data_IF_645877760485
#
_entry.id   IF_645877760485
#
_cell.length_a   1.000
_cell.length_b   1.000
_cell.length_c   1.000
_cell.angle_alpha   90.00
_cell.angle_beta   90.00
_cell.angle_gamma   90.00
#
_symmetry.space_group_name_H-M   'P 1'
#
loop_
_entity.id
_entity.type
_entity.pdbx_description
1 polymer ?
#
# COMPACT_ATOMS: atom_id res chain seq x y z
N UNK A 1 15.61 -65.29 17.50
CA UNK A 1 14.70 -65.57 15.75
C UNK A 1 14.96 -63.69 16.03
N UNK A 2 15.52 -63.10 15.18
CA UNK A 2 15.23 -61.57 15.17
C UNK A 2 14.81 -61.37 13.44
N UNK A 3 14.03 -60.35 13.93
CA UNK A 3 13.09 -60.13 12.70
C UNK A 3 13.63 -58.86 12.54
N UNK A 4 14.32 -58.35 11.37
CA UNK A 4 14.75 -57.28 10.45
C UNK A 4 13.72 -56.39 9.84
N UNK A 5 12.83 -55.36 10.50
CA UNK A 5 11.99 -54.49 9.87
C UNK A 5 12.91 -53.33 9.34
N UNK A 6 13.76 -53.55 8.07
CA UNK A 6 14.19 -52.17 7.18
C UNK A 6 13.11 -51.25 7.31
N UNK A 7 12.68 -50.15 7.74
CA UNK A 7 12.23 -49.38 7.72
C UNK A 7 12.75 -48.32 6.74
N UNK A 8 12.90 -48.29 5.49
CA UNK A 8 12.84 -47.45 4.34
C UNK A 8 11.88 -46.09 4.22
N UNK A 9 12.56 -45.35 5.10
CA UNK A 9 12.20 -43.81 5.40
C UNK A 9 11.43 -43.22 3.26
N UNK A 10 10.01 -43.91 3.09
CA UNK A 10 10.16 -43.21 1.84
C UNK A 10 9.49 -41.84 2.04
N UNK A 11 10.40 -40.60 1.65
CA UNK A 11 9.76 -39.17 1.47
C UNK A 11 8.64 -38.84 0.17
N UNK A 12 7.33 -38.35 1.10
CA UNK A 12 6.61 -38.42 0.19
C UNK A 12 6.42 -36.59 0.65
N UNK A 13 7.53 -36.32 -0.71
CA UNK A 13 7.78 -34.68 -1.05
C UNK A 13 6.10 -35.09 -1.68
N UNK A 14 4.76 -34.02 -1.76
CA UNK A 14 3.93 -33.71 -1.96
C UNK A 14 4.52 -31.93 -3.15
N UNK A 15 5.04 -32.45 -4.26
CA UNK A 15 5.37 -32.12 -5.61
C UNK A 15 4.10 -30.95 -5.26
N UNK A 16 4.44 -29.98 -5.63
CA UNK A 16 3.17 -28.41 -5.18
C UNK A 16 2.73 -28.06 -6.44
N UNK A 17 2.75 -28.92 -7.52
CA UNK A 17 2.21 -29.04 -9.00
C UNK A 17 1.81 -30.28 -9.46
N UNK A 18 0.24 -30.01 -9.19
CA UNK A 18 -0.53 -31.20 -9.56
C UNK A 18 -0.18 -32.36 -10.44
N UNK A 19 0.93 -32.78 -11.00
CA UNK A 19 0.92 -33.33 -12.51
C UNK A 19 0.89 -35.29 -11.77
N UNK A 20 0.05 -35.46 -11.23
CA UNK A 20 -0.01 -36.73 -10.44
C UNK A 20 -1.17 -37.42 -11.58
N UNK A 21 -1.09 -38.46 -12.07
CA UNK A 21 -1.47 -39.90 -12.87
C UNK A 21 -2.20 -40.87 -12.32
N UNK A 22 -3.43 -41.35 -12.39
CA UNK A 22 -3.81 -42.61 -11.72
C UNK A 22 -3.71 -43.93 -12.63
N UNK A 23 -2.93 -44.38 -12.49
CA UNK A 23 -2.74 -45.89 -12.93
C UNK A 23 -3.32 -47.30 -12.15
N UNK A 24 -4.44 -47.58 -12.71
CA UNK A 24 -5.36 -48.60 -11.72
C UNK A 24 -5.54 -48.43 -10.36
N UNK A 25 -6.13 -47.18 -10.59
CA UNK A 25 -6.47 -46.73 -9.28
C UNK A 25 -5.40 -46.11 -8.17
N UNK A 26 -4.39 -46.42 -8.38
CA UNK A 26 -2.95 -45.68 -7.53
C UNK A 26 -2.16 -44.48 -8.30
N UNK A 27 -2.52 -42.97 -7.40
CA UNK A 27 -1.93 -41.94 -7.80
C UNK A 27 -0.55 -41.83 -7.67
N UNK A 28 0.07 -41.91 -8.83
CA UNK A 28 1.85 -41.73 -8.95
C UNK A 28 1.78 -40.43 -9.80
N UNK A 29 3.46 -39.69 -9.35
CA UNK A 29 3.52 -38.96 -10.39
C UNK A 29 4.28 -39.45 -11.49
N UNK A 30 4.36 -38.32 -12.59
CA UNK A 30 5.04 -38.74 -14.12
C UNK A 30 6.53 -39.27 -13.63
N UNK A 31 6.87 -38.56 -12.65
CA UNK A 31 8.43 -39.03 -12.56
C UNK A 31 8.69 -40.04 -11.60
N UNK A 32 7.58 -40.57 -11.30
CA UNK A 32 7.19 -42.28 -10.92
C UNK A 32 6.64 -43.64 -12.56
N UNK A 33 6.20 -42.89 -13.40
CA UNK A 33 5.46 -43.47 -13.87
C UNK A 33 6.68 -43.46 -15.08
N UNK A 34 7.09 -43.26 -15.28
CA UNK A 34 8.56 -42.67 -16.46
C UNK A 34 9.29 -43.72 -15.73
N UNK A 35 9.81 -43.79 -15.28
CA UNK A 35 10.85 -44.69 -14.08
C UNK A 35 10.38 -46.41 -14.59
N UNK A 36 9.08 -46.30 -14.39
CA UNK A 36 8.20 -47.69 -14.49
C UNK A 36 7.96 -48.45 -15.56
N UNK A 37 8.16 -47.17 -16.83
CA UNK A 37 8.03 -47.40 -18.28
C UNK A 37 9.31 -47.53 -18.80
N UNK A 38 10.52 -47.22 -18.24
CA UNK A 38 11.88 -47.32 -18.93
C UNK A 38 12.23 -48.60 -18.53
N UNK A 39 12.60 -49.54 -19.18
CA UNK A 39 12.83 -51.35 -19.47
C UNK A 39 14.42 -51.25 -18.80
N UNK A 40 14.63 -51.42 -17.62
CA UNK A 40 16.11 -51.30 -17.03
C UNK A 40 16.89 -52.54 -17.41
N UNK A 41 18.07 -51.68 -18.33
CA UNK A 41 19.33 -52.34 -18.30
C UNK A 41 20.06 -52.99 -17.70
N UNK A 42 21.30 -54.08 -17.90
CA UNK A 42 21.48 -55.08 -16.74
C UNK A 42 22.41 -54.51 -15.91
N UNK A 43 22.17 -55.41 -14.54
CA UNK A 43 22.73 -54.84 -13.34
C UNK A 43 24.74 -54.99 -13.01
N UNK A 44 25.18 -53.97 -12.64
CA UNK A 44 26.65 -54.16 -12.20
C UNK A 44 26.59 -55.20 -10.75
N UNK A 45 27.80 -55.63 -10.99
CA UNK A 45 27.86 -57.09 -9.86
C UNK A 45 28.69 -55.51 -8.46
N UNK A 46 28.37 -55.72 -7.49
CA UNK A 46 28.01 -55.07 -5.94
C UNK A 46 29.74 -55.04 -5.52
N UNK A 47 30.51 -54.00 -5.78
CA UNK A 47 31.35 -53.63 -5.53
C UNK A 47 31.77 -53.73 -3.74
N UNK A 48 32.30 -54.72 -3.15
CA UNK A 48 33.07 -54.36 -1.73
C UNK A 48 33.11 -53.60 -1.15
N UNK A 49 32.19 -52.88 0.24
CA UNK A 49 33.14 -51.39 0.88
C UNK A 49 34.06 -51.71 1.75
N UNK A 50 34.77 -51.13 2.26
CA UNK A 50 36.03 -50.81 2.85
C UNK A 50 35.48 -51.03 4.39
N UNK A 51 36.25 -51.24 5.53
CA UNK A 51 35.63 -50.81 7.08
C UNK A 51 35.71 -49.24 7.47
N UNK A 52 34.59 -48.68 8.20
CA UNK A 52 34.24 -47.80 8.56
C UNK A 52 35.56 -47.15 9.44
N UNK A 53 35.99 -45.92 8.61
CA UNK A 53 36.67 -44.88 9.24
C UNK A 53 36.28 -44.30 10.81
N UNK A 54 36.89 -43.59 11.87
CA UNK A 54 35.98 -43.53 13.00
C UNK A 54 35.21 -42.25 13.01
N UNK A 55 34.43 -41.29 14.04
CA UNK A 55 33.71 -40.54 13.37
C UNK A 55 34.70 -39.19 13.70
N UNK A 56 34.80 -38.17 12.39
CA UNK A 56 35.58 -36.70 12.14
C UNK A 56 34.37 -35.96 12.78
N UNK A 57 34.96 -35.07 14.05
CA UNK A 57 33.85 -34.03 14.85
C UNK A 57 33.51 -33.17 13.32
N UNK A 58 32.30 -32.97 13.25
CA UNK A 58 32.40 -32.26 12.03
C UNK A 58 31.86 -30.52 13.05
N UNK A 59 32.31 -29.68 12.72
CA UNK A 59 32.56 -28.29 12.77
C UNK A 59 31.37 -27.33 13.03
N UNK A 60 30.74 -26.67 13.99
CA UNK A 60 29.53 -25.75 13.71
C UNK A 60 28.90 -25.45 12.53
N UNK A 61 28.03 -25.69 12.20
CA UNK A 61 27.06 -25.23 10.98
C UNK A 61 27.16 -23.64 10.70
N UNK A 62 27.83 -23.46 9.64
CA UNK A 62 28.22 -21.87 8.74
C UNK A 62 26.78 -21.36 9.34
N UNK A 63 27.28 -19.74 9.09
CA UNK A 63 26.49 -18.47 9.22
C UNK A 63 25.59 -18.78 7.70
N UNK A 64 24.26 -18.32 7.48
CA UNK A 64 23.70 -18.76 6.29
C UNK A 64 23.75 -16.98 6.58
N UNK A 65 24.08 -16.34 5.16
CA UNK A 65 24.26 -15.07 4.48
C UNK A 65 22.60 -14.83 4.90
N UNK A 66 22.34 -13.60 5.85
CA UNK A 66 20.84 -12.78 5.44
C UNK A 66 20.79 -12.23 4.85
N UNK A 67 19.48 -12.26 3.55
CA UNK A 67 19.06 -11.21 2.69
C UNK A 67 19.40 -10.00 3.42
N UNK A 68 19.79 -8.86 2.32
CA UNK A 68 19.72 -7.88 2.44
C UNK A 68 18.35 -7.19 2.49
N UNK A 69 18.07 -5.60 3.69
CA UNK A 69 16.79 -5.39 3.51
C UNK A 69 15.98 -5.02 2.60
N UNK A 70 15.02 -4.50 2.43
CA UNK A 70 14.56 -4.07 1.72
C UNK A 70 15.00 -2.05 1.45
N UNK A 71 15.09 -1.65 0.29
CA UNK A 71 15.43 -0.58 0.38
C UNK A 71 14.60 0.64 0.73
N UNK A 72 15.05 1.31 1.47
CA UNK A 72 13.91 2.38 2.24
C UNK A 72 13.20 3.46 0.89
N UNK A 73 11.80 3.28 0.86
CA UNK A 73 11.15 4.27 -0.03
C UNK A 73 11.47 5.56 -0.29
N UNK A 74 11.91 5.30 -1.83
CA UNK A 74 12.23 6.57 -2.11
C UNK A 74 10.95 7.95 -1.97
N UNK A 75 11.29 9.14 -1.35
CA UNK A 75 9.40 9.58 -0.89
C UNK A 75 9.14 10.31 -2.32
N UNK A 76 7.77 10.42 -2.99
CA UNK A 76 7.56 10.93 -4.31
C UNK A 76 7.67 12.63 -3.44
N UNK A 77 7.95 13.49 -4.75
CA UNK A 77 8.30 14.82 -4.45
C UNK A 77 6.71 15.01 -4.37
N UNK A 78 6.04 15.38 -3.32
CA UNK A 78 5.08 16.51 -3.44
C UNK A 78 6.07 18.06 -3.23
N UNK A 79 5.23 18.74 -4.15
CA UNK A 79 4.94 19.80 -4.43
C UNK A 79 4.67 21.05 -5.86
N UNK A 80 3.56 21.15 -5.88
CA UNK A 80 3.08 22.31 -6.59
C UNK A 80 1.85 22.71 -6.25
N UNK A 81 0.99 22.75 -5.27
CA UNK A 81 -0.56 23.92 -5.55
C UNK A 81 -0.07 25.02 -4.62
N UNK A 82 0.60 26.43 -4.61
CA UNK A 82 -0.57 27.22 -3.81
C UNK A 82 -1.24 27.77 -5.23
N UNK A 83 -2.61 28.53 -4.46
CA UNK A 83 -3.07 30.02 -4.87
C UNK A 83 -3.64 30.15 -5.61
N UNK A 84 -4.96 29.37 -5.47
CA UNK A 84 -6.15 30.44 -5.62
C UNK A 84 -6.34 31.99 -4.69
N UNK A 85 -6.10 33.02 -5.04
CA UNK A 85 -7.08 34.51 -4.44
C UNK A 85 -6.34 35.27 -6.06
N UNK A 86 -7.49 35.94 -6.40
CA UNK A 86 -7.74 37.31 -6.50
C UNK A 86 -9.05 37.42 -7.62
N UNK A 87 -10.03 37.28 -7.06
CA UNK A 87 -10.92 38.41 -8.00
C UNK A 87 -11.19 39.66 -7.45
N UNK A 88 -10.89 40.81 -8.72
CA UNK A 88 -11.71 42.27 -8.85
C UNK A 88 -13.10 42.16 -9.12
N UNK A 89 -14.28 42.12 -8.43
CA UNK A 89 -14.98 43.47 -8.15
C UNK A 89 -15.44 43.83 -9.15
N UNK A 90 -16.75 43.48 -8.99
CA UNK A 90 -17.93 44.13 -9.93
C UNK A 90 -18.03 45.33 -10.09
N UNK A 91 -18.12 46.59 -10.79
CA UNK A 91 -18.50 47.82 -10.74
C UNK A 91 -20.04 47.50 -11.52
N UNK A 92 -21.33 47.87 -10.61
CA UNK A 92 -22.28 48.23 -11.28
C UNK A 92 -22.27 49.33 -11.72
N UNK A 93 -22.53 49.93 -12.85
CA UNK A 93 -23.39 50.43 -13.99
C UNK A 93 -24.35 50.16 -14.77
N UNK A 94 -25.79 50.70 -13.40
CA UNK A 94 -27.60 51.01 -13.90
C UNK A 94 -27.38 51.89 -15.23
N UNK A 95 -28.28 51.33 -16.08
CA UNK A 95 -28.22 52.33 -17.44
C UNK A 95 -29.45 53.33 -17.14
N UNK A 96 -29.41 54.22 -18.04
CA UNK A 96 -31.54 54.67 -18.30
C UNK A 96 -31.16 55.29 -20.13
N UNK A 97 -32.25 55.01 -20.21
CA UNK A 97 -32.47 54.93 -21.92
C UNK A 97 -32.95 56.37 -21.86
N UNK A 98 -33.55 56.60 -23.07
CA UNK A 98 -32.51 57.29 -24.40
C UNK A 98 -32.97 58.76 -24.95
N UNK A 99 -31.99 59.32 -25.53
CA UNK A 99 -32.15 60.55 -26.63
C UNK A 99 -33.40 60.11 -27.76
N UNK A 100 -34.05 61.30 -27.66
CA UNK A 100 -35.34 61.04 -28.76
C UNK A 100 -34.47 61.93 -29.93
N UNK A 101 -34.02 61.19 -30.89
CA UNK A 101 -33.99 61.92 -32.41
C UNK A 101 -34.94 62.86 -32.92
N UNK A 102 -34.77 64.16 -32.90
CA UNK A 102 -35.93 65.00 -33.28
C UNK A 102 -36.13 65.03 -35.52
N UNK A 103 -37.59 64.28 -35.24
CA UNK A 103 -37.71 64.88 -36.88
C UNK A 103 -37.79 66.32 -37.15
N UNK A 104 -36.88 66.64 -38.36
CA UNK A 104 -37.08 68.09 -39.05
C UNK A 104 -38.01 68.49 -39.88
N UNK A 105 -39.20 69.67 -39.37
CA UNK A 105 -39.97 69.83 -39.70
C UNK A 105 -39.78 70.38 -41.52
N UNK A 106 -41.36 69.84 -42.64
CA UNK A 106 -40.81 70.19 -43.72
C UNK A 106 -41.26 71.82 -43.66
N UNK A 107 -40.35 73.16 -44.20
CA UNK A 107 -40.31 74.51 -44.43
C UNK A 107 -41.92 74.83 -44.76
N UNK A 108 -42.22 76.10 -44.76
CA UNK A 108 -42.97 76.64 -44.70
C UNK A 108 -43.64 77.41 -45.91
N UNK A 109 -45.30 77.32 -46.28
CA UNK A 109 -45.61 77.77 -47.47
C UNK A 109 -45.40 79.11 -47.52
N UNK A 110 -44.64 79.60 -49.07
CA UNK A 110 -44.83 80.75 -49.06
C UNK A 110 -46.09 81.64 -49.64
N UNK A 111 -46.38 82.71 -48.81
CA UNK A 111 -47.49 83.47 -49.10
C UNK A 111 -47.14 84.09 -50.40
N UNK A 112 -47.95 84.09 -51.59
CA UNK A 112 -48.76 85.23 -52.88
C UNK A 112 -47.72 86.37 -53.14
N UNK A 113 -47.68 87.15 -54.26
CA UNK A 113 -48.29 88.06 -54.26
C UNK A 113 -49.12 87.63 -55.92
N UNK A 114 -50.89 88.13 -55.72
CA UNK A 114 -51.43 88.38 -56.94
C UNK A 114 -50.74 89.78 -57.99
N UNK A 115 -50.63 89.60 -59.21
CA UNK A 115 -51.01 90.86 -59.91
C UNK A 115 -51.35 90.38 -61.15
N UNK A 116 -52.45 90.47 -61.95
CA UNK A 116 -53.35 91.79 -62.29
C UNK A 116 -52.53 92.31 -63.54
N UNK A 117 -52.56 92.09 -64.73
CA UNK A 117 -53.87 92.41 -65.53
C UNK A 117 -53.98 92.23 -66.73
N UNK A 118 -55.32 92.04 -67.77
CA UNK A 118 -55.30 91.70 -68.51
C UNK A 118 -56.26 91.35 -69.73
N UNK A 119 -57.54 91.91 -68.71
CA UNK A 119 -58.56 91.64 -69.60
C UNK A 119 -58.83 92.14 -71.57
N UNK A 120 -59.24 91.67 -72.30
CA UNK A 120 -59.59 91.75 -73.50
C UNK A 120 -61.08 91.07 -73.17
N UNK A 121 -61.64 92.10 -74.13
CA UNK A 121 -63.19 92.03 -74.20
C UNK A 121 -64.17 91.01 -75.17
N UNK A 122 -65.10 90.26 -74.57
CA UNK A 122 -66.29 89.54 -75.35
C UNK A 122 -66.59 89.88 -76.64
N UNK A 123 -67.36 89.07 -77.16
CA UNK A 123 -68.45 88.41 -76.61
C UNK A 123 -68.34 86.70 -77.34
N UNK A 124 -69.08 86.03 -76.73
CA UNK A 124 -70.59 85.54 -76.10
C UNK A 124 -70.58 84.26 -74.71
N UNK A 125 -71.88 84.84 -74.22
CA UNK A 125 -72.51 84.27 -72.89
C UNK A 125 -72.35 82.59 -73.07
N UNK A 126 -71.38 82.42 -73.67
CA UNK A 126 -71.09 80.92 -74.01
C UNK A 126 -69.71 80.00 -73.08
N UNK A 127 -68.72 81.04 -73.01
CA UNK A 127 -67.44 80.51 -72.85
C UNK A 127 -67.35 80.80 -71.45
N UNK A 128 -67.44 81.46 -70.64
CA UNK A 128 -67.46 81.69 -69.05
C UNK A 128 -67.66 80.95 -68.49
N UNK A 129 -69.44 80.18 -68.61
CA UNK A 129 -70.06 78.82 -67.88
C UNK A 129 -69.17 77.48 -68.24
N UNK A 130 -68.39 77.64 -69.89
CA UNK A 130 -67.51 76.47 -69.84
C UNK A 130 -66.32 76.43 -69.37
N UNK A 131 -65.44 77.73 -69.27
CA UNK A 131 -64.71 77.75 -68.00
C UNK A 131 -64.86 77.12 -67.09
N UNK A 132 -66.04 77.46 -66.15
CA UNK A 132 -66.03 77.30 -64.97
C UNK A 132 -66.35 75.83 -64.62
N UNK A 133 -67.48 74.94 -65.66
CA UNK A 133 -67.50 73.67 -66.13
C UNK A 133 -66.02 72.99 -65.68
N UNK A 134 -65.33 73.46 -66.91
CA UNK A 134 -63.94 73.07 -67.10
C UNK A 134 -63.02 72.99 -65.23
N UNK A 135 -63.49 74.05 -65.12
CA UNK A 135 -62.33 74.04 -63.45
C UNK A 135 -63.42 73.69 -62.55
N UNK A 136 -64.39 73.30 -62.52
CA UNK A 136 -65.40 72.42 -61.36
C UNK A 136 -65.16 70.85 -61.82
N UNK A 137 -65.05 70.40 -62.98
CA UNK A 137 -64.85 69.15 -63.20
C UNK A 137 -63.17 68.61 -62.88
N UNK A 138 -62.36 69.63 -63.12
CA UNK A 138 -61.07 69.56 -63.12
C UNK A 138 -60.68 69.51 -61.32
N UNK A 139 -61.65 70.00 -60.57
CA UNK A 139 -61.30 70.46 -59.22
C UNK A 139 -62.06 69.00 -58.45
N UNK A 140 -62.86 68.60 -58.84
CA UNK A 140 -63.71 67.11 -58.76
C UNK A 140 -62.36 66.15 -59.19
N UNK A 141 -62.33 66.28 -60.35
CA UNK A 141 -61.25 65.02 -60.63
C UNK A 141 -59.72 65.11 -59.70
N UNK A 142 -59.09 66.17 -59.67
CA UNK A 142 -58.26 66.41 -58.32
C UNK A 142 -58.30 65.89 -56.70
N UNK A 143 -59.82 66.60 -56.81
CA UNK A 143 -60.23 65.81 -54.87
C UNK A 143 -60.18 64.20 -55.27
N UNK A 144 -60.97 63.78 -56.07
CA UNK A 144 -60.43 61.95 -56.63
C UNK A 144 -59.70 61.49 -56.41
N UNK A 145 -58.44 62.76 -57.06
CA UNK A 145 -57.41 61.40 -56.62
C UNK A 145 -56.97 61.85 -55.50
N UNK A 146 -56.66 62.43 -55.10
CA UNK A 146 -56.34 63.22 -53.95
C UNK A 146 -57.09 62.06 -52.52
N UNK A 147 -58.57 62.07 -52.94
CA UNK A 147 -59.10 60.58 -52.00
C UNK A 147 -58.75 59.44 -52.18
N UNK A 148 -58.21 58.83 -53.73
CA UNK A 148 -57.75 58.03 -54.29
C UNK A 148 -56.18 57.87 -53.37
N UNK A 149 -55.23 58.73 -53.55
CA UNK A 149 -54.43 58.81 -52.84
C UNK A 149 -54.01 58.65 -51.48
N UNK A 150 -55.11 59.28 -50.67
CA UNK A 150 -54.85 58.79 -49.41
C UNK A 150 -55.28 57.45 -49.20
N UNK A 151 -56.29 56.96 -49.55
CA UNK A 151 -56.66 55.64 -49.43
C UNK A 151 -55.38 54.81 -49.64
N UNK A 152 -54.77 54.86 -51.15
CA UNK A 152 -53.60 53.83 -51.07
C UNK A 152 -52.30 54.03 -50.07
N UNK A 153 -52.24 55.35 -49.56
CA UNK A 153 -51.08 55.34 -48.53
C UNK A 153 -51.95 55.23 -47.22
N UNK A 154 -53.20 54.73 -47.23
CA UNK A 154 -53.56 54.25 -45.86
C UNK A 154 -53.32 52.88 -45.99
N UNK A 155 -53.85 51.98 -46.81
CA UNK A 155 -53.45 50.86 -47.31
C UNK A 155 -51.99 50.56 -47.34
N UNK A 156 -51.32 50.92 -48.19
CA UNK A 156 -49.93 51.12 -48.07
C UNK A 156 -49.18 51.01 -46.47
N UNK A 157 -49.79 51.92 -45.49
CA UNK A 157 -49.60 52.52 -44.04
C UNK A 157 -49.78 50.87 -43.38
N UNK A 158 -51.11 50.29 -43.51
CA UNK A 158 -51.99 49.30 -42.78
C UNK A 158 -50.99 48.13 -43.18
N UNK A 159 -50.35 48.06 -44.65
CA UNK A 159 -49.68 46.51 -44.83
C UNK A 159 -48.73 46.50 -44.32
N UNK A 160 -47.87 48.07 -44.47
CA UNK A 160 -47.05 48.13 -43.73
C UNK A 160 -46.36 47.69 -42.10
N UNK A 161 -47.24 48.48 -41.72
CA UNK A 161 -47.52 47.96 -39.85
C UNK A 161 -48.29 46.47 -39.80
N UNK A 162 -48.81 45.89 -40.70
CA UNK A 162 -48.67 44.79 -40.57
C UNK A 162 -47.94 43.54 -40.57
N UNK A 163 -46.93 44.20 -41.59
CA UNK A 163 -45.67 43.24 -42.26
C UNK A 163 -44.45 43.60 -41.43
N UNK A 164 -44.19 44.91 -40.52
CA UNK A 164 -43.47 45.11 -39.60
C UNK A 164 -43.66 44.42 -38.37
N UNK A 165 -45.20 44.14 -37.87
CA UNK A 165 -45.78 43.54 -36.64
C UNK A 165 -45.47 42.11 -36.64
N UNK A 166 -45.68 41.55 -37.83
CA UNK A 166 -45.46 39.93 -38.21
C UNK A 166 -43.53 39.71 -38.05
N UNK A 167 -43.20 40.53 -39.04
CA UNK A 167 -41.81 40.61 -38.72
C UNK A 167 -41.48 40.79 -37.52
N UNK A 168 -41.28 41.48 -36.29
CA UNK A 168 -41.15 41.55 -35.15
C UNK A 168 -41.75 40.74 -34.46
N UNK A 169 -43.07 39.99 -34.54
CA UNK A 169 -43.07 38.46 -33.69
C UNK A 169 -43.03 37.62 -34.44
N UNK A 170 -42.17 37.11 -35.41
CA UNK A 170 -41.33 36.38 -35.97
C UNK A 170 -40.26 36.25 -35.30
N UNK A 171 -39.33 37.56 -35.03
CA UNK A 171 -38.00 37.68 -34.17
C UNK A 171 -38.49 37.35 -32.88
N UNK A 172 -38.98 38.07 -32.49
CA UNK A 172 -39.97 37.71 -30.86
C UNK A 172 -39.67 35.95 -30.91
N UNK A 173 -40.05 34.65 -31.36
CA UNK A 173 -40.42 33.75 -31.50
C UNK A 173 -39.43 33.41 -31.64
N UNK A 174 -38.40 33.76 -32.64
CA UNK A 174 -37.15 33.21 -32.83
C UNK A 174 -35.95 33.36 -31.69
N UNK A 175 -35.80 34.46 -30.89
CA UNK A 175 -35.22 34.74 -29.55
C UNK A 175 -35.94 33.52 -28.67
N UNK A 176 -36.88 33.55 -28.32
CA UNK A 176 -37.24 32.58 -27.61
C UNK A 176 -37.09 31.43 -27.43
N UNK A 177 -37.63 30.79 -29.07
CA UNK A 177 -36.68 29.62 -29.22
C UNK A 177 -35.31 29.38 -28.99
N UNK A 178 -34.39 30.05 -29.12
CA UNK A 178 -32.82 30.38 -29.26
C UNK A 178 -32.81 30.05 -27.85
N UNK A 179 -33.37 30.85 -26.97
CA UNK A 179 -32.83 30.89 -25.57
C UNK A 179 -32.84 30.05 -24.84
N UNK A 180 -34.64 29.42 -25.12
CA UNK A 180 -35.07 27.87 -24.92
C UNK A 180 -33.93 26.93 -25.12
N UNK A 181 -33.66 26.78 -26.28
CA UNK A 181 -32.80 25.84 -26.38
C UNK A 181 -31.25 26.04 -26.24
N UNK A 182 -31.12 27.02 -26.03
CA UNK A 182 -29.87 27.34 -25.02
C UNK A 182 -29.73 26.86 -23.65
N UNK A 183 -30.89 27.19 -23.00
CA UNK A 183 -30.96 26.93 -21.61
C UNK A 183 -31.08 25.13 -21.59
N UNK A 184 -32.24 24.75 -22.47
CA UNK A 184 -32.25 22.81 -22.12
C UNK A 184 -30.94 22.39 -22.59
N UNK A 185 -29.95 23.14 -23.45
CA UNK A 185 -28.45 22.52 -23.59
C UNK A 185 -27.90 22.83 -22.67
N UNK A 186 -27.82 23.72 -22.18
CA UNK A 186 -26.88 23.68 -20.62
C UNK A 186 -27.69 22.76 -19.41
N UNK A 187 -29.17 22.58 -19.56
CA UNK A 187 -29.11 21.83 -18.59
C UNK A 187 -28.85 20.40 -18.64
N UNK A 188 -29.09 20.01 -20.09
CA UNK A 188 -28.73 18.76 -20.58
C UNK A 188 -27.21 18.24 -20.23
N UNK A 189 -26.53 19.57 -20.59
CA UNK A 189 -25.08 19.19 -20.17
C UNK A 189 -25.12 18.82 -18.77
N UNK A 190 -25.09 20.06 -17.86
CA UNK A 190 -25.18 19.26 -16.45
C UNK A 190 -25.26 18.17 -16.01
N UNK A 191 -26.48 18.45 -16.83
CA UNK A 191 -27.56 16.42 -16.13
C UNK A 191 -26.65 15.43 -16.55
N UNK A 192 -26.29 15.24 -17.75
CA UNK A 192 -25.00 14.18 -17.95
C UNK A 192 -23.62 14.53 -16.97
N UNK A 193 -22.70 15.87 -17.19
CA UNK A 193 -21.89 15.76 -16.29
C UNK A 193 -22.18 15.07 -14.86
N UNK A 194 -23.20 15.26 -14.11
CA UNK A 194 -23.60 15.02 -12.66
C UNK A 194 -23.79 13.18 -12.56
N UNK A 195 -24.66 12.76 -13.87
CA UNK A 195 -24.81 11.28 -13.98
C UNK A 195 -23.51 11.20 -14.32
N UNK A 196 -22.40 11.12 -15.26
CA UNK A 196 -20.98 10.81 -15.34
C UNK A 196 -20.52 11.01 -13.66
N UNK A 197 -20.16 11.47 -13.39
CA UNK A 197 -19.81 11.77 -11.74
C UNK A 197 -20.32 10.59 -11.38
N UNK A 198 -21.54 10.50 -10.69
CA UNK A 198 -22.02 9.39 -10.03
C UNK A 198 -21.74 8.34 -10.32
N UNK A 199 -21.70 7.65 -11.77
CA UNK A 199 -21.22 6.67 -12.00
C UNK A 199 -19.88 6.05 -11.86
N UNK A 200 -18.86 7.11 -11.93
CA UNK A 200 -17.88 6.89 -11.79
C UNK A 200 -17.29 6.94 -10.14
N UNK A 201 -17.85 7.71 -9.54
CA UNK A 201 -18.13 6.99 -7.67
C UNK A 201 -18.34 5.91 -7.47
N UNK A 202 -19.59 5.57 -8.00
CA UNK A 202 -20.05 4.07 -7.73
C UNK A 202 -19.09 3.08 -8.44
N UNK A 203 -18.58 3.09 -9.34
CA UNK A 203 -17.54 2.11 -10.19
C UNK A 203 -16.28 2.06 -9.65
N UNK A 204 -16.05 3.34 -8.63
CA UNK A 204 -14.48 3.44 -8.00
C UNK A 204 -15.00 2.63 -6.46
N UNK A 205 -16.15 2.83 -5.89
CA UNK A 205 -16.50 2.22 -4.49
C UNK A 205 -17.03 0.72 -4.71
N UNK A 206 -17.54 0.48 -5.79
CA UNK A 206 -17.61 -0.86 -6.28
C UNK A 206 -16.11 -1.66 -6.46
N UNK A 207 -15.20 -1.19 -7.02
CA UNK A 207 -13.94 -1.23 -6.81
C UNK A 207 -13.35 -1.69 -5.22
N UNK A 208 -13.58 -0.67 -4.87
CA UNK A 208 -12.84 -1.06 -3.53
C UNK A 208 -13.32 -1.85 -2.81
N UNK A 209 -14.89 -2.18 -2.46
CA UNK A 209 -15.43 -2.95 -2.09
C UNK A 209 -14.82 -4.60 -2.30
N UNK A 210 -15.13 -4.68 -3.63
CA UNK A 210 -14.21 -5.70 -4.12
C UNK A 210 -12.71 -6.27 -3.39
N UNK A 211 -11.98 -5.14 -3.35
CA UNK A 211 -10.84 -4.83 -3.01
C UNK A 211 -10.42 -5.62 -1.54
N UNK A 212 -11.45 -4.42 -0.78
CA UNK A 212 -11.49 -5.00 0.56
C UNK A 212 -12.02 -6.45 1.23
N UNK A 213 -13.41 -7.08 0.40
CA UNK A 213 -13.26 -8.56 0.48
C UNK A 213 -12.71 -9.46 0.32
N UNK A 214 -11.64 -9.09 -0.83
CA UNK A 214 -10.28 -9.76 -1.22
C UNK A 214 -9.33 -10.00 -0.12
N UNK A 215 -9.09 -8.81 0.50
CA UNK A 215 -8.10 -8.79 1.59
C UNK A 215 -9.00 -9.15 3.07
N UNK A 216 -9.94 -9.15 2.92
CA UNK A 216 -10.29 -9.94 4.29
C UNK A 216 -10.75 -11.67 4.04
N UNK A 217 -11.08 -11.99 3.09
CA UNK A 217 -10.62 -13.33 2.99
C UNK A 217 -9.31 -14.24 2.90
N UNK A 218 -8.03 -13.38 2.32
CA UNK A 218 -6.79 -13.45 2.86
C UNK A 218 -6.03 -13.26 3.82
N UNK A 219 -6.39 -12.18 4.94
CA UNK A 219 -7.13 -11.94 6.10
C UNK A 219 -6.82 -13.03 6.79
N UNK A 220 -8.32 -13.97 6.70
CA UNK A 220 -9.22 -14.68 7.60
C UNK A 220 -8.04 -16.39 7.39
N UNK A 221 -7.50 -16.58 5.64
CA UNK A 221 -6.84 -17.50 5.16
C UNK A 221 -5.13 -17.83 6.01
N UNK A 222 -4.87 -16.31 6.40
CA UNK A 222 -3.30 -15.95 7.31
C UNK A 222 -3.60 -16.83 8.66
N UNK A 223 -4.81 -15.93 8.97
CA UNK A 223 -5.16 -16.17 10.85
C UNK A 223 -5.65 -17.67 10.81
N UNK A 224 -5.63 -18.75 9.90
CA UNK A 224 -6.26 -20.18 9.74
C UNK A 224 -4.72 -20.68 9.89
N UNK A 225 -3.87 -20.24 8.86
CA UNK A 225 -2.06 -20.52 8.58
C UNK A 225 -1.62 -20.49 10.19
N UNK A 226 -2.03 -19.28 10.17
CA UNK A 226 -1.10 -18.85 11.91
C UNK A 226 -1.46 -19.60 13.05
N UNK A 227 -2.77 -19.98 13.21
CA UNK A 227 -3.29 -20.90 14.01
C UNK A 227 -2.76 -22.29 14.36
N UNK A 228 -2.38 -22.50 13.00
CA UNK A 228 -1.97 -24.27 12.56
C UNK A 228 -0.39 -23.70 13.09
N UNK A 229 0.43 -22.80 12.74
CA UNK A 229 2.06 -22.69 12.63
C UNK A 229 2.26 -22.50 14.45
N UNK A 230 1.20 -21.76 15.21
CA UNK A 230 1.55 -21.81 16.46
C UNK A 230 1.14 -22.74 17.19
N UNK A 231 0.15 -24.08 16.76
CA UNK A 231 0.05 -25.16 17.15
C UNK A 231 1.20 -25.79 17.45
N UNK A 232 1.88 -25.75 16.07
CA UNK A 232 3.11 -26.72 15.68
C UNK A 232 4.44 -26.00 16.81
N UNK A 233 4.48 -24.32 16.59
CA UNK A 233 5.36 -23.77 17.53
C UNK A 233 5.04 -24.33 19.02
N UNK A 234 4.18 -24.51 19.75
CA UNK A 234 3.47 -25.53 21.40
C UNK A 234 3.92 -26.16 21.19
N UNK A 235 3.58 -27.31 20.19
CA UNK A 235 3.99 -29.19 20.35
C UNK A 235 5.84 -28.71 20.62
N UNK A 236 5.96 -28.18 19.53
CA UNK A 236 7.77 -28.61 19.43
C UNK A 236 8.71 -27.58 20.57
N UNK A 237 8.31 -26.88 21.04
CA UNK A 237 8.73 -25.70 22.61
C UNK A 237 8.53 -26.68 23.59
N UNK A 238 7.02 -27.60 23.59
CA UNK A 238 6.78 -28.63 24.17
C UNK A 238 7.65 -29.68 24.95
N UNK A 239 8.46 -30.35 23.53
CA UNK A 239 8.89 -31.27 23.32
C UNK A 239 10.43 -30.57 23.82
N UNK A 240 10.93 -29.82 23.20
CA UNK A 240 12.37 -29.31 23.60
C UNK A 240 12.07 -29.01 25.36
N UNK A 241 11.43 -28.14 25.71
CA UNK A 241 11.09 -28.09 27.49
C UNK A 241 11.15 -29.49 27.89
N UNK A 242 10.53 -30.39 27.59
CA UNK A 242 10.63 -31.89 28.46
C UNK A 242 12.09 -32.55 28.31
N UNK A 243 12.85 -32.20 26.70
CA UNK A 243 14.03 -32.55 26.98
C UNK A 243 14.69 -32.32 27.80
N UNK A 244 14.87 -30.58 27.81
CA UNK A 244 15.91 -30.02 28.32
C UNK A 244 15.48 -30.45 29.84
N UNK A 245 14.54 -30.55 30.38
CA UNK A 245 13.93 -30.94 32.05
C UNK A 245 14.63 -32.61 31.81
N UNK A 246 14.07 -33.48 31.22
CA UNK A 246 15.06 -34.86 31.76
C UNK A 246 16.20 -34.71 31.25
N UNK A 247 16.98 -34.20 30.62
CA UNK A 247 18.64 -33.84 30.70
C UNK A 247 19.07 -32.96 31.95
N UNK A 248 18.35 -32.15 32.64
CA UNK A 248 18.49 -31.11 33.71
C UNK A 248 18.84 -32.12 34.82
N UNK A 249 17.51 -33.02 34.94
CA UNK A 249 17.59 -33.97 35.86
C UNK A 249 18.49 -35.14 36.13
N UNK A 250 18.91 -35.66 35.03
CA UNK A 250 20.18 -36.32 34.59
C UNK A 250 20.94 -35.74 34.86
N UNK A 251 21.77 -34.66 35.07
CA UNK A 251 22.62 -34.15 35.05
C UNK A 251 22.96 -33.76 36.77
N UNK A 252 21.70 -33.28 37.08
CA UNK A 252 21.68 -33.26 38.45
C UNK A 252 22.11 -34.68 39.61
N UNK A 253 21.15 -35.84 39.08
CA UNK A 253 21.28 -36.97 39.82
C UNK A 253 22.87 -37.43 39.37
N UNK A 254 23.29 -37.32 38.13
CA UNK A 254 25.09 -37.12 38.05
C UNK A 254 25.62 -37.02 38.89
N UNK A 255 25.73 -35.51 38.86
CA UNK A 255 26.19 -34.40 40.04
C UNK A 255 26.33 -35.22 41.15
N UNK A 256 24.94 -35.37 41.71
CA UNK A 256 24.88 -36.22 43.36
C UNK A 256 25.25 -37.27 43.54
N UNK A 257 25.49 -38.43 42.45
CA UNK A 257 25.76 -39.82 42.44
C UNK A 257 27.45 -39.64 42.62
N UNK A 258 28.30 -38.22 41.62
CA UNK A 258 29.31 -38.05 41.57
C UNK A 258 30.35 -37.67 42.88
N UNK A 259 29.16 -36.28 43.31
CA UNK A 259 29.76 -36.06 44.77
C UNK A 259 29.97 -37.25 45.60
N UNK A 260 28.80 -37.63 45.99
CA UNK A 260 28.55 -38.77 47.04
C UNK A 260 29.57 -39.92 47.17
N UNK A 261 30.19 -40.42 45.50
CA UNK A 261 30.94 -41.46 45.51
C UNK A 261 32.33 -40.19 45.95
N UNK A 262 33.04 -39.29 45.33
CA UNK A 262 33.97 -38.88 45.80
C UNK A 262 33.91 -38.67 47.78
N UNK A 263 33.06 -38.09 48.03
CA UNK A 263 32.88 -38.14 49.49
C UNK A 263 33.01 -39.66 50.23
N UNK A 264 32.97 -40.95 49.54
CA UNK A 264 32.37 -41.85 50.00
C UNK A 264 34.31 -42.05 49.85
N UNK A 265 34.87 -41.66 48.90
CA UNK A 265 36.25 -41.93 48.70
C UNK A 265 36.83 -41.21 49.62
N UNK A 266 37.01 -40.13 49.58
CA UNK A 266 37.11 -38.90 50.30
C UNK A 266 37.33 -39.73 51.90
N UNK A 267 36.37 -40.20 52.51
CA UNK A 267 36.08 -40.51 53.72
C UNK A 267 37.21 -42.05 53.99
N UNK A 268 36.89 -42.85 53.05
CA UNK A 268 37.79 -43.91 53.23
C UNK A 268 39.61 -43.60 53.43
N UNK A 269 40.03 -42.15 52.56
CA UNK A 269 41.04 -41.78 52.27
C UNK A 269 41.75 -40.83 52.99
N UNK A 270 40.61 -40.31 53.95
CA UNK A 270 41.27 -39.14 55.23
C UNK A 270 41.53 -40.30 56.30
N UNK A 271 41.32 -41.53 56.73
CA UNK A 271 42.14 -42.30 57.44
C UNK A 271 43.90 -42.42 56.81
N UNK A 272 44.26 -41.59 56.13
CA UNK A 272 45.55 -41.78 55.81
C UNK A 272 46.10 -39.95 55.77
N UNK A 273 45.40 -39.08 56.91
CA UNK A 273 46.44 -38.83 57.44
C UNK A 273 47.57 -39.20 57.98
N UNK A 274 48.79 -38.67 56.86
CA UNK A 274 49.94 -38.89 57.42
C UNK A 274 50.05 -37.97 58.62
N UNK A 275 50.12 -38.49 59.37
CA UNK A 275 50.88 -37.60 60.58
C UNK A 275 52.07 -37.51 60.97
N UNK A 276 53.05 -36.70 60.58
CA UNK A 276 54.38 -36.51 60.56
C UNK A 276 55.13 -36.98 61.95
N UNK A 277 55.74 -37.72 61.80
CA UNK A 277 56.31 -37.92 63.37
C UNK A 277 57.62 -37.68 63.37
N UNK A 278 58.00 -37.19 64.72
CA UNK A 278 59.25 -36.45 65.24
C UNK A 278 59.12 -34.53 64.34
N UNK A 279 57.83 -34.21 63.93
CA UNK A 279 58.60 -32.76 63.47
C UNK A 279 59.23 -31.86 63.99
N UNK A 280 58.81 -32.29 65.80
CA UNK A 280 58.90 -30.87 66.59
C UNK A 280 60.85 -30.84 66.56
N UNK A 281 60.95 -32.20 66.76
CA UNK A 281 62.67 -32.62 67.07
C UNK A 281 63.33 -32.49 65.44
N UNK A 282 62.86 -32.42 64.35
CA UNK A 282 62.87 -32.33 63.08
C UNK A 282 62.89 -30.52 62.78
N UNK A 283 62.20 -29.75 63.52
CA UNK A 283 62.31 -28.50 63.21
C UNK A 283 63.20 -28.31 64.28
N UNK A 284 64.14 -28.68 65.55
CA UNK A 284 64.95 -28.12 66.61
C UNK A 284 66.11 -28.67 66.09
N UNK A 285 66.48 -29.66 65.33
CA UNK A 285 67.49 -30.13 64.77
C UNK A 285 68.53 -29.19 63.52
N UNK A 286 67.23 -29.08 62.29
CA UNK A 286 67.53 -27.97 61.41
C UNK A 286 67.51 -26.59 61.91
N UNK A 287 66.93 -26.30 63.24
CA UNK A 287 67.58 -24.99 63.67
C UNK A 287 69.19 -24.99 64.47
N UNK A 288 69.46 -25.86 64.97
CA UNK A 288 70.73 -26.29 65.81
C UNK A 288 71.88 -26.27 64.36
N UNK A 289 71.77 -27.22 63.26
CA UNK A 289 72.35 -27.08 62.30
C UNK A 289 72.59 -25.54 61.34
N UNK A 290 72.07 -24.23 61.45
CA UNK A 290 71.55 -23.58 60.81
C UNK A 290 72.33 -22.79 61.55
N UNK A 291 72.41 -22.75 62.93
CA UNK A 291 72.98 -21.74 64.34
C UNK A 291 74.43 -22.00 64.39
N UNK A 292 74.76 -23.55 63.63
CA UNK A 292 76.26 -24.20 64.25
C UNK A 292 76.93 -24.44 63.03
N UNK A 293 77.05 -23.53 61.74
CA UNK A 293 77.33 -24.42 60.84
C UNK A 293 78.66 -24.47 60.43
N UNK A 294 79.52 -25.62 60.00
CA UNK A 294 80.29 -26.51 60.14
C UNK A 294 80.64 -26.96 61.39
N UNK A 295 80.00 -26.87 62.82
CA UNK A 295 80.56 -27.33 63.68
C UNK A 295 79.13 -28.13 64.34
N UNK A 296 78.97 -29.62 63.57
CA UNK A 296 77.70 -30.35 63.16
C UNK A 296 77.35 -31.29 64.73
N UNK A 297 79.03 -31.31 65.14
CA UNK A 297 78.93 -32.27 66.68
C UNK A 297 78.21 -31.88 67.47
N UNK A 298 78.39 -30.53 67.59
CA UNK A 298 77.12 -29.47 68.78
C UNK A 298 75.63 -30.12 68.93
N UNK A 299 75.63 -30.22 67.81
CA UNK A 299 73.40 -31.06 67.79
C UNK A 299 73.80 -32.57 67.73
N UNK A 300 74.80 -33.04 68.37
CA UNK A 300 74.72 -34.71 67.91
C UNK A 300 73.22 -34.88 68.78
N UNK A 301 73.66 -34.61 70.40
CA UNK A 301 72.33 -34.66 70.68
C UNK A 301 70.93 -34.99 70.72
N UNK A 302 70.85 -33.40 69.96
CA UNK A 302 69.14 -33.22 69.31
C UNK A 302 69.18 -34.28 68.17
N UNK A 303 70.18 -34.65 67.31
CA UNK A 303 70.11 -35.26 65.97
C UNK A 303 69.73 -37.20 66.89
N UNK A 304 70.45 -37.24 67.40
CA UNK A 304 70.63 -38.96 68.26
C UNK A 304 69.15 -38.51 68.79
N UNK A 305 68.51 -38.29 69.76
CA UNK A 305 66.59 -37.99 69.51
C UNK A 305 65.97 -37.88 68.76
N UNK A 306 66.26 -37.25 67.34
CA UNK A 306 65.54 -37.54 66.86
C UNK A 306 65.88 -38.37 65.79
N UNK A 307 67.05 -39.28 65.66
CA UNK A 307 67.15 -40.68 65.22
C UNK A 307 66.05 -41.79 66.30
N UNK A 308 66.49 -41.90 67.46
CA UNK A 308 65.47 -42.57 68.39
C UNK A 308 64.15 -42.35 68.09
N UNK A 309 63.54 -41.17 68.35
CA UNK A 309 62.31 -40.67 67.69
C UNK A 309 61.92 -41.40 66.32
N UNK A 310 62.91 -41.60 65.39
CA UNK A 310 62.33 -41.80 63.93
C UNK A 310 62.32 -43.75 64.04
N UNK A 311 63.27 -44.20 64.88
CA UNK A 311 63.35 -45.40 64.92
C UNK A 311 62.22 -46.02 66.10
N UNK A 312 62.09 -45.44 67.14
CA UNK A 312 60.89 -45.86 67.61
C UNK A 312 59.62 -45.71 66.83
N UNK A 313 59.40 -44.66 65.79
CA UNK A 313 58.16 -44.44 65.14
C UNK A 313 58.26 -45.90 64.29
N UNK A 314 59.29 -46.09 63.55
CA UNK A 314 59.55 -47.24 62.62
C UNK A 314 59.21 -48.78 63.29
N UNK A 315 59.56 -48.42 64.65
CA UNK A 315 59.20 -49.94 65.35
C UNK A 315 58.16 -50.06 65.96
N UNK A 316 57.71 -49.28 66.21
CA UNK A 316 56.03 -49.11 66.51
C UNK A 316 54.99 -49.67 65.41
N UNK A 317 55.64 -48.71 64.22
CA UNK A 317 54.45 -48.88 63.02
C UNK A 317 54.62 -50.69 62.22
N UNK A 318 55.60 -51.16 62.87
CA UNK A 318 55.84 -53.22 62.46
C UNK A 318 54.81 -53.60 63.25
N UNK A 319 55.44 -53.17 64.86
CA UNK A 319 53.88 -53.47 65.29
C UNK A 319 52.92 -53.30 65.49
N UNK A 320 52.26 -52.53 64.93
CA UNK A 320 50.86 -52.42 64.45
C UNK A 320 50.17 -52.47 63.61
N UNK A 321 50.79 -52.91 62.43
CA UNK A 321 50.47 -53.38 61.20
C UNK A 321 49.83 -54.71 61.02
N UNK A 322 48.77 -54.66 61.28
CA UNK A 322 47.68 -56.30 61.04
C UNK A 322 45.96 -55.39 60.54
#
# INVERSE_FOLDING_TARGET
MGANNSTRRVSFESDENENITIVKGIRLSEKVIDRMREPSGPPQPPTRAPPASPPVVDPLPALVPIPPPPDPVTPLPSSSLPERVKLPEQVNATAPPPEPLILPPPPPVATAPAESVGAVSAPAVYESELRRKIAEELQKSLEEERRKAREELKQRLEKEKSQAHAEAQAEAQAQVKDEVSRILALEKEQSIQKAILRERITAEDERLQAQIYQMERKARQLEERDKELRKQDAFYREQLAKLKERSAQFYKVTNENHQKAADEVNAKFKRYEISPVCTDLQGQILKCYRENAGKTLLCSNIASQYMQCVNSAKQDKLRTGG
#
